data_IF_491568894560
#
_entry.id   IF_491568894560
#
_cell.length_a   1.000
_cell.length_b   1.000
_cell.length_c   1.000
_cell.angle_alpha   90.00
_cell.angle_beta   90.00
_cell.angle_gamma   90.00
#
_symmetry.space_group_name_H-M   'P 1'
#
loop_
_entity.id
_entity.type
_entity.pdbx_description
1 polymer ?
#
# COMPACT_ATOMS: atom_id res chain seq x y z
N UNK A 1 -23.56 7.69 -39.04
CA UNK A 1 -24.54 6.22 -38.54
C UNK A 1 -23.53 5.95 -38.00
N UNK A 2 -23.13 5.68 -36.56
CA UNK A 2 -21.77 5.02 -35.60
C UNK A 2 -22.24 5.46 -34.15
N UNK A 3 -23.51 5.15 -33.65
CA UNK A 3 -24.08 5.47 -32.30
C UNK A 3 -23.22 5.86 -31.18
N UNK A 4 -22.51 7.14 -31.74
CA UNK A 4 -21.43 7.70 -30.56
C UNK A 4 -22.87 8.68 -29.58
N UNK A 5 -22.62 8.47 -28.35
CA UNK A 5 -23.65 9.41 -27.32
C UNK A 5 -22.85 10.78 -28.12
N UNK A 6 -23.46 11.36 -28.66
CA UNK A 6 -22.84 13.26 -28.72
C UNK A 6 -23.62 14.21 -26.72
N UNK A 7 -22.76 14.29 -26.41
CA UNK A 7 -23.37 14.58 -24.91
C UNK A 7 -23.11 16.04 -24.75
N UNK A 8 -24.26 16.94 -24.61
CA UNK A 8 -24.30 18.41 -24.79
C UNK A 8 -22.80 19.17 -23.68
N UNK A 9 -22.44 19.95 -23.65
CA UNK A 9 -21.30 20.39 -22.90
C UNK A 9 -21.51 21.18 -21.45
N UNK A 10 -22.94 20.52 -21.28
CA UNK A 10 -23.23 20.68 -19.79
C UNK A 10 -22.86 19.78 -19.08
N UNK A 11 -22.81 18.06 -19.81
CA UNK A 11 -23.23 16.75 -18.77
C UNK A 11 -21.38 16.17 -19.25
N UNK A 12 -20.95 16.32 -18.10
CA UNK A 12 -19.74 15.09 -17.57
C UNK A 12 -19.97 13.69 -18.36
N UNK A 13 -19.02 13.22 -18.96
CA UNK A 13 -18.99 11.74 -19.45
C UNK A 13 -18.41 10.86 -18.50
N UNK A 14 -19.64 9.57 -19.09
CA UNK A 14 -18.63 8.76 -18.04
C UNK A 14 -18.41 7.49 -18.99
N UNK A 15 -17.24 6.89 -18.54
CA UNK A 15 -16.61 6.19 -19.25
C UNK A 15 -16.86 5.17 -18.65
N UNK A 16 -16.71 3.72 -18.95
CA UNK A 16 -16.21 2.57 -18.84
C UNK A 16 -15.02 2.14 -19.21
N UNK A 17 -14.15 1.75 -18.63
CA UNK A 17 -12.97 1.49 -19.56
C UNK A 17 -12.58 2.05 -21.23
N UNK A 18 -12.64 3.04 -21.01
CA UNK A 18 -12.68 3.95 -22.26
C UNK A 18 -13.83 4.05 -23.08
N UNK A 19 -14.93 2.94 -23.12
CA UNK A 19 -16.42 3.01 -23.99
C UNK A 19 -17.21 4.25 -23.19
N UNK A 20 -17.99 5.37 -23.70
CA UNK A 20 -18.45 6.06 -23.27
C UNK A 20 -19.92 5.31 -23.09
N UNK A 21 -20.44 5.51 -21.59
CA UNK A 21 -21.60 4.66 -21.46
C UNK A 21 -23.10 6.14 -21.28
N UNK A 22 -22.48 7.17 -20.93
CA UNK A 22 -23.59 8.41 -20.45
C UNK A 22 -22.44 9.63 -19.96
N UNK A 23 -24.36 10.73 -19.99
CA UNK A 23 -23.79 11.75 -19.30
C UNK A 23 -24.20 12.01 -18.19
N UNK A 24 -23.29 12.41 -17.37
CA UNK A 24 -24.06 13.00 -15.64
C UNK A 24 -24.47 14.87 -15.54
N UNK A 25 -24.82 15.34 -15.08
CA UNK A 25 -24.85 16.55 -14.70
C UNK A 25 -24.20 16.87 -13.92
N UNK A 26 -23.02 17.71 -14.04
CA UNK A 26 -21.80 18.29 -12.67
C UNK A 26 -22.34 17.71 -11.44
N UNK A 27 -23.82 18.37 -10.88
CA UNK A 27 -24.37 18.78 -9.59
C UNK A 27 -24.55 17.66 -8.56
N UNK A 28 -24.89 16.33 -9.56
CA UNK A 28 -25.50 15.14 -9.57
C UNK A 28 -24.18 13.97 -9.25
N UNK A 29 -23.13 14.34 -9.73
CA UNK A 29 -22.02 13.41 -10.04
C UNK A 29 -21.57 12.70 -8.99
N UNK A 30 -21.26 14.35 -7.69
CA UNK A 30 -20.31 14.06 -6.51
C UNK A 30 -21.13 12.82 -5.91
N UNK A 31 -22.44 12.96 -6.03
CA UNK A 31 -23.24 11.82 -4.79
C UNK A 31 -23.51 10.24 -5.81
N UNK A 32 -23.72 10.79 -6.61
CA UNK A 32 -23.22 9.03 -7.76
C UNK A 32 -22.36 8.30 -7.55
N UNK A 33 -20.80 9.04 -7.40
CA UNK A 33 -19.61 8.69 -7.12
C UNK A 33 -19.51 8.20 -5.87
N UNK A 34 -19.98 8.93 -4.74
CA UNK A 34 -20.45 8.48 -3.34
C UNK A 34 -20.95 7.50 -3.10
N UNK A 35 -21.91 7.14 -3.83
CA UNK A 35 -22.87 6.07 -3.59
C UNK A 35 -22.56 4.84 -4.24
N UNK A 36 -21.68 5.09 -5.31
CA UNK A 36 -20.92 4.08 -5.74
C UNK A 36 -19.54 3.22 -5.28
N UNK A 37 -19.14 4.10 -4.93
CA UNK A 37 -17.86 3.47 -3.86
C UNK A 37 -18.35 3.66 -2.39
N UNK A 38 -19.58 3.26 -1.90
CA UNK A 38 -20.43 2.84 -0.79
C UNK A 38 -20.53 1.51 -0.98
N UNK A 39 -21.25 1.01 -2.48
CA UNK A 39 -21.34 0.19 -2.58
C UNK A 39 -20.54 -1.01 -3.23
N UNK A 40 -19.25 -0.43 -3.50
CA UNK A 40 -17.50 -0.89 -3.63
C UNK A 40 -17.55 -1.45 -2.71
N UNK A 41 -17.14 -0.50 -1.80
CA UNK A 41 -16.68 -0.45 -0.34
C UNK A 41 -17.61 -1.81 0.37
N UNK A 42 -19.03 -2.01 0.67
CA UNK A 42 -19.69 -2.83 1.09
C UNK A 42 -19.88 -4.27 0.17
N UNK A 43 -19.05 -4.28 -0.94
CA UNK A 43 -19.20 -5.62 -1.96
C UNK A 43 -18.21 -6.76 -1.05
N UNK A 44 -16.81 -5.32 -1.11
CA UNK A 44 -15.73 -6.03 -0.16
C UNK A 44 -15.65 -6.84 0.69
N UNK A 45 -16.43 -6.29 1.79
CA UNK A 45 -16.70 -6.56 3.14
C UNK A 45 -18.28 -7.21 3.59
N UNK A 46 -18.87 -7.31 2.37
CA UNK A 46 -19.75 -8.50 2.56
C UNK A 46 -19.75 -9.99 2.33
N UNK A 47 -18.45 -9.78 1.43
CA UNK A 47 -18.12 -11.50 1.18
C UNK A 47 -17.19 -11.90 2.49
N UNK A 48 -16.86 -11.12 3.68
CA UNK A 48 -16.30 -11.87 4.84
C UNK A 48 -17.32 -11.63 5.83
N UNK A 49 -18.70 -11.19 5.49
CA UNK A 49 -19.86 -11.73 6.92
C UNK A 49 -20.64 -12.71 6.60
N UNK A 50 -20.18 -13.70 5.08
CA UNK A 50 -20.79 -14.88 5.17
C UNK A 50 -20.42 -15.99 5.58
N UNK A 51 -19.02 -16.06 6.53
CA UNK A 51 -18.76 -16.60 7.77
C UNK A 51 -18.79 -16.71 9.33
N UNK A 52 -19.69 -16.21 9.56
CA UNK A 52 -19.91 -15.82 10.78
C UNK A 52 -21.51 -14.83 10.97
N UNK A 53 -22.01 -15.69 12.04
CA UNK A 53 -23.22 -15.46 13.02
C UNK A 53 -24.14 -15.20 12.40
N UNK A 54 -25.70 -16.61 12.05
CA UNK A 54 -26.89 -16.28 12.36
C UNK A 54 -27.75 -15.28 13.67
N UNK A 55 -27.86 -14.08 13.90
CA UNK A 55 -28.67 -13.51 14.76
C UNK A 55 -29.79 -12.57 14.29
N UNK A 56 -30.96 -13.04 14.50
CA UNK A 56 -31.83 -11.98 14.26
C UNK A 56 -32.39 -10.36 15.51
N UNK A 57 -32.50 -9.57 14.99
CA UNK A 57 -33.63 -8.83 15.12
C UNK A 57 -32.93 -7.24 14.15
N UNK A 58 -34.00 -6.42 13.91
CA UNK A 58 -35.30 -5.73 14.12
C UNK A 58 -34.82 -3.95 14.23
N UNK A 59 -35.02 -3.51 13.40
CA UNK A 59 -34.74 -1.89 13.74
C UNK A 59 -33.58 -1.33 12.79
N UNK A 60 -33.54 -0.49 12.22
CA UNK A 60 -32.79 0.37 11.28
C UNK A 60 -33.19 0.89 10.20
N UNK A 61 -33.77 1.81 9.44
CA UNK A 61 -33.91 1.84 8.38
C UNK A 61 -32.66 1.59 6.79
N UNK A 62 -31.85 1.03 7.13
CA UNK A 62 -31.08 0.27 6.09
C UNK A 62 -31.79 -0.17 4.87
N UNK A 63 -31.59 0.36 3.98
CA UNK A 63 -31.91 0.17 2.61
C UNK A 63 -31.84 -1.55 2.22
N UNK A 64 -32.79 -2.20 2.25
CA UNK A 64 -33.10 -3.19 1.75
C UNK A 64 -32.45 -3.72 0.91
N UNK A 65 -31.46 -4.30 0.99
CA UNK A 65 -30.33 -5.10 0.35
C UNK A 65 -31.12 -6.20 -1.40
N UNK A 66 -31.48 -5.33 -1.99
CA UNK A 66 -32.56 -6.13 -3.10
C UNK A 66 -31.86 -7.27 -3.12
N UNK A 67 -32.77 -8.59 -2.69
CA UNK A 67 -33.19 -9.76 -3.08
C UNK A 67 -32.87 -9.60 -4.55
N UNK A 68 -32.27 -10.95 -5.21
CA UNK A 68 -32.08 -11.93 -6.38
C UNK A 68 -31.31 -11.25 -7.72
N UNK A 69 -30.76 -10.40 -7.70
CA UNK A 69 -30.17 -9.89 -8.86
C UNK A 69 -28.26 -9.59 -7.80
N UNK A 70 -27.61 -10.22 -7.78
CA UNK A 70 -26.30 -9.84 -7.02
C UNK A 70 -25.17 -9.11 -8.02
N UNK A 71 -25.35 -7.76 -7.33
CA UNK A 71 -24.72 -6.60 -7.55
C UNK A 71 -23.57 -6.63 -7.64
N UNK A 72 -23.12 -7.60 -8.41
CA UNK A 72 -21.71 -7.64 -8.34
C UNK A 72 -20.72 -6.46 -8.86
N UNK A 73 -20.55 -5.68 -8.15
CA UNK A 73 -19.81 -4.34 -8.53
C UNK A 73 -18.58 -5.62 -7.97
N UNK A 74 -17.48 -4.85 -8.88
CA UNK A 74 -16.01 -5.42 -8.55
C UNK A 74 -15.63 -4.68 -7.29
N UNK A 75 -15.13 -5.27 -6.37
CA UNK A 75 -14.27 -4.59 -5.43
C UNK A 75 -13.45 -3.57 -5.51
N UNK A 76 -12.62 -4.17 -6.69
CA UNK A 76 -11.16 -3.55 -7.24
C UNK A 76 -11.44 -2.74 -8.11
N UNK A 77 -12.63 -2.17 -8.61
CA UNK A 77 -13.17 -1.23 -9.59
C UNK A 77 -12.61 0.21 -9.28
N UNK A 78 -11.89 0.45 -9.93
CA UNK A 78 -11.56 2.06 -9.68
C UNK A 78 -12.10 3.18 -10.49
N UNK A 79 -12.64 3.92 -9.60
CA UNK A 79 -13.46 5.14 -9.57
C UNK A 79 -13.46 6.73 -9.52
N UNK A 80 -12.48 6.61 -10.44
CA UNK A 80 -11.73 8.26 -10.64
C UNK A 80 -12.55 9.70 -11.08
N UNK A 81 -13.21 9.81 -10.55
CA UNK A 81 -13.92 11.12 -10.67
C UNK A 81 -13.03 12.35 -10.91
N UNK A 82 -13.46 13.40 -12.06
CA UNK A 82 -12.69 14.48 -12.41
C UNK A 82 -13.60 15.47 -11.93
N UNK A 83 -13.60 16.38 -11.31
CA UNK A 83 -14.36 17.56 -10.82
C UNK A 83 -14.46 18.51 -12.66
N UNK A 84 -15.40 19.41 -12.69
CA UNK A 84 -15.30 20.43 -13.82
C UNK A 84 -14.54 21.53 -12.70
N UNK A 85 -13.83 21.53 -12.90
CA UNK A 85 -13.07 23.17 -12.36
C UNK A 85 -12.94 24.13 -13.23
N UNK A 86 -12.64 25.50 -12.56
CA UNK A 86 -13.26 26.74 -13.26
C UNK A 86 -11.52 27.09 -14.29
N UNK A 87 -10.39 25.95 -14.13
CA UNK A 87 -9.34 26.61 -14.98
C UNK A 87 -9.09 25.28 -15.38
N UNK A 88 -8.53 25.20 -16.60
CA UNK A 88 -7.95 24.13 -17.33
C UNK A 88 -7.04 23.14 -17.19
N UNK A 89 -7.78 21.87 -16.53
CA UNK A 89 -7.28 20.77 -15.85
C UNK A 89 -7.24 19.51 -16.73
N UNK A 90 -7.33 18.37 -15.64
CA UNK A 90 -7.87 17.45 -16.97
C UNK A 90 -9.70 17.45 -17.04
N UNK A 91 -9.45 16.97 -18.08
CA UNK A 91 -10.91 16.87 -18.32
C UNK A 91 -11.88 16.26 -17.93
N UNK A 92 -12.87 16.45 -17.40
CA UNK A 92 -13.72 16.48 -16.30
C UNK A 92 -14.50 15.12 -17.15
N UNK A 93 -14.86 14.37 -15.91
CA UNK A 93 -15.53 13.08 -16.06
C UNK A 93 -15.15 11.96 -14.73
N UNK A 94 -16.49 10.95 -15.16
CA UNK A 94 -16.27 9.60 -14.50
C UNK A 94 -15.77 8.59 -15.14
N UNK A 95 -14.56 8.12 -14.90
CA UNK A 95 -13.57 7.00 -15.21
C UNK A 95 -13.91 5.92 -14.43
N UNK A 96 -14.85 4.90 -14.90
CA UNK A 96 -14.97 3.40 -14.74
C UNK A 96 -13.43 2.39 -14.96
N UNK A 97 -12.75 1.87 -14.20
CA UNK A 97 -11.90 0.66 -15.27
C UNK A 97 -11.95 -0.28 -14.20
N UNK A 98 -12.00 -1.21 -15.17
CA UNK A 98 -12.20 -2.64 -14.37
C UNK A 98 -11.26 -3.57 -14.80
N UNK A 99 -10.25 -3.43 -16.26
CA UNK A 99 -9.60 -4.02 -16.65
C UNK A 99 -8.66 -4.51 -15.49
N UNK A 100 -7.74 -5.65 -15.73
CA UNK A 100 -6.49 -6.22 -15.20
C UNK A 100 -5.05 -5.06 -15.37
N UNK A 101 -4.49 -5.40 -14.32
CA UNK A 101 -2.86 -4.90 -14.46
C UNK A 101 -2.65 -3.34 -13.83
N UNK A 102 -3.94 -3.04 -13.49
CA UNK A 102 -4.00 -1.72 -12.57
C UNK A 102 -3.42 -1.64 -11.18
N UNK A 103 -2.31 -0.83 -10.81
CA UNK A 103 -2.42 -0.38 -9.35
C UNK A 103 -3.37 -0.01 -8.70
N UNK A 104 -3.40 -0.99 -7.04
CA UNK A 104 -4.61 -1.04 -6.74
C UNK A 104 -3.75 -0.61 -5.22
N UNK A 105 -4.70 0.39 -4.12
CA UNK A 105 -4.09 -0.03 -2.75
C UNK A 105 -4.85 0.19 -1.63
N UNK A 106 -5.24 -0.31 -0.48
CA UNK A 106 -6.63 -0.44 0.49
C UNK A 106 -6.49 1.08 1.18
N UNK A 107 -7.24 1.07 1.39
CA UNK A 107 -7.57 2.66 2.34
C UNK A 107 -9.17 2.44 3.09
N UNK A 108 -9.08 2.84 4.41
CA UNK A 108 -10.14 2.80 5.20
C UNK A 108 -11.54 3.96 5.07
N UNK A 109 -12.32 3.79 4.63
CA UNK A 109 -13.51 4.93 4.33
C UNK A 109 -13.92 5.28 5.63
N UNK A 110 -13.73 6.95 5.81
CA UNK A 110 -14.02 7.15 7.28
C UNK A 110 -15.75 7.15 7.73
N UNK A 111 -16.84 6.98 6.79
CA UNK A 111 -18.21 7.38 7.06
C UNK A 111 -18.40 5.44 7.43
N UNK A 112 -18.12 4.52 6.84
CA UNK A 112 -18.36 3.21 6.67
C UNK A 112 -17.83 2.21 7.51
N UNK A 113 -16.67 2.78 7.59
CA UNK A 113 -15.50 2.26 8.10
C UNK A 113 -14.86 0.59 7.55
N UNK A 114 -15.34 0.94 6.40
CA UNK A 114 -14.98 -0.36 5.35
C UNK A 114 -13.64 -0.07 4.63
N UNK A 115 -13.21 -1.03 4.30
CA UNK A 115 -11.50 -1.07 3.35
C UNK A 115 -11.78 -0.83 2.03
N UNK A 116 -11.70 0.09 1.12
CA UNK A 116 -11.68 0.22 -0.05
C UNK A 116 -10.77 0.51 -0.79
N UNK A 117 -10.66 -0.66 -1.99
CA UNK A 117 -9.83 -0.42 -2.93
C UNK A 117 -9.58 0.59 -3.71
N UNK A 118 -8.36 1.52 -4.19
CA UNK A 118 -8.36 2.30 -4.73
C UNK A 118 -7.24 2.59 -5.45
N UNK A 119 -7.06 2.96 -6.70
CA UNK A 119 -6.53 3.18 -7.99
C UNK A 119 -5.72 4.64 -7.83
N UNK A 120 -4.61 5.04 -8.88
CA UNK A 120 -3.86 6.34 -8.51
C UNK A 120 -4.69 7.29 -9.06
N UNK A 121 -5.81 7.00 -9.93
CA UNK A 121 -5.89 7.94 -10.93
C UNK A 121 -7.22 8.62 -9.73
N UNK A 122 -8.01 8.18 -9.21
CA UNK A 122 -9.42 8.47 -8.32
C UNK A 122 -8.51 9.10 -7.25
N UNK A 123 -7.05 8.32 -6.71
CA UNK A 123 -6.71 8.90 -5.63
C UNK A 123 -5.81 10.59 -5.71
N UNK A 124 -5.61 10.83 -6.99
CA UNK A 124 -5.61 12.76 -7.62
C UNK A 124 -6.24 13.65 -7.02
N UNK A 125 -7.59 12.86 -6.59
CA UNK A 125 -9.00 13.99 -6.43
C UNK A 125 -9.59 13.53 -4.90
N UNK A 126 -8.62 12.45 -4.66
CA UNK A 126 -9.18 12.41 -3.01
C UNK A 126 -8.93 12.83 -2.38
N UNK A 127 -9.30 13.09 -0.59
CA UNK A 127 -8.20 13.77 0.30
C UNK A 127 -8.55 12.44 0.97
N UNK A 128 -7.18 12.03 1.58
CA UNK A 128 -7.28 10.62 2.19
C UNK A 128 -5.88 11.28 3.28
N UNK A 129 -6.58 10.70 4.75
CA UNK A 129 -5.47 10.89 5.85
C UNK A 129 -4.30 10.51 5.94
N UNK A 130 -3.57 10.95 6.93
CA UNK A 130 -2.17 9.91 6.78
C UNK A 130 -2.12 9.18 8.41
N UNK A 131 -2.66 10.29 8.90
CA UNK A 131 -2.62 9.82 10.38
C UNK A 131 -4.24 10.59 11.18
N UNK A 132 -4.60 10.11 12.24
CA UNK A 132 -6.28 10.67 12.74
C UNK A 132 -5.77 11.33 13.01
N UNK A 133 -4.43 12.43 13.51
CA UNK A 133 -4.44 13.46 13.52
C UNK A 133 -4.55 14.74 12.32
N UNK A 134 -4.44 14.10 11.13
CA UNK A 134 -4.72 14.97 10.10
C UNK A 134 -6.19 15.07 9.67
N UNK A 135 -7.18 14.10 9.81
CA UNK A 135 -8.62 14.21 10.00
C UNK A 135 -8.70 15.78 9.89
N UNK A 136 -9.27 16.44 8.68
CA UNK A 136 -10.15 17.39 8.42
C UNK A 136 -11.63 17.26 8.23
N UNK A 137 -12.75 17.42 9.54
CA UNK A 137 -13.98 17.54 9.49
C UNK A 137 -14.77 18.20 8.10
N UNK A 138 -15.00 16.79 7.36
CA UNK A 138 -15.99 17.48 6.09
C UNK A 138 -15.19 17.77 4.94
N UNK A 139 -13.81 17.42 4.95
CA UNK A 139 -12.89 17.76 3.66
C UNK A 139 -12.66 16.19 3.68
N UNK A 140 -12.17 15.39 4.71
CA UNK A 140 -11.42 14.05 4.60
C UNK A 140 -12.16 12.95 4.26
N UNK A 141 -12.27 12.25 3.70
CA UNK A 141 -13.01 11.00 2.94
C UNK A 141 -12.40 9.94 3.34
N UNK A 142 -11.14 9.36 3.73
CA UNK A 142 -10.80 8.38 4.15
C UNK A 142 -9.17 8.09 4.72
N UNK A 143 -8.92 7.49 5.31
CA UNK A 143 -7.27 7.57 6.36
C UNK A 143 -6.85 5.91 5.90
N UNK A 144 -5.30 6.27 5.84
CA UNK A 144 -4.70 5.32 5.56
C UNK A 144 -4.68 4.06 6.92
N UNK A 145 -4.13 2.72 6.87
CA UNK A 145 -4.57 1.78 7.56
C UNK A 145 -3.54 1.74 8.30
N UNK A 146 -2.27 1.92 7.95
CA UNK A 146 -0.71 2.17 8.49
C UNK A 146 -0.17 3.17 7.29
N UNK A 147 0.73 4.51 8.33
CA UNK A 147 1.58 4.89 7.38
C UNK A 147 2.59 4.45 6.71
N UNK A 148 3.22 3.39 7.19
CA UNK A 148 3.97 2.43 7.09
C UNK A 148 3.43 2.09 5.66
N UNK A 149 2.47 1.42 5.17
CA UNK A 149 2.26 0.54 3.74
C UNK A 149 2.52 1.46 2.46
N UNK A 150 3.08 3.05 2.60
CA UNK A 150 3.77 3.64 1.50
C UNK A 150 5.09 3.11 1.30
N UNK A 151 5.43 2.36 2.22
CA UNK A 151 7.05 2.03 2.18
C UNK A 151 7.04 0.76 1.74
N UNK A 152 8.26 0.60 0.66
CA UNK A 152 8.44 -1.00 0.24
C UNK A 152 9.22 -2.18 1.41
N UNK A 153 8.79 -3.33 1.16
CA UNK A 153 9.49 -4.55 1.88
C UNK A 153 10.87 -3.80 2.56
N UNK A 154 12.24 -3.56 1.81
CA UNK A 154 13.09 -3.29 1.96
C UNK A 154 13.10 -1.89 2.89
N UNK A 155 12.35 -0.87 2.47
CA UNK A 155 12.11 0.50 3.03
C UNK A 155 11.92 -0.08 4.60
N UNK A 156 10.52 -0.60 4.55
CA UNK A 156 9.94 -0.74 6.23
C UNK A 156 10.80 -1.94 6.95
N UNK A 157 11.65 -2.82 5.89
CA UNK A 157 12.84 -3.18 7.38
C UNK A 157 13.85 -2.69 8.03
N UNK A 158 13.84 -1.12 7.62
CA UNK A 158 15.12 -0.31 7.94
C UNK A 158 14.46 0.37 9.36
N UNK A 159 15.18 -0.07 11.01
CA UNK A 159 14.36 0.52 12.08
C UNK A 159 14.66 1.82 12.04
N UNK A 160 13.49 2.06 12.57
CA UNK A 160 13.47 3.64 13.39
C UNK A 160 14.19 4.82 11.83
N UNK A 161 13.22 4.49 10.68
CA UNK A 161 13.62 5.47 9.56
C UNK A 161 13.85 6.69 9.58
N UNK A 162 12.45 7.12 10.43
CA UNK A 162 12.21 8.40 10.69
C UNK A 162 13.29 9.09 11.19
N UNK A 163 13.99 8.78 11.53
CA UNK A 163 15.00 9.56 12.51
C UNK A 163 16.06 9.39 11.61
N UNK A 164 16.01 9.02 10.69
CA UNK A 164 17.12 9.22 9.58
C UNK A 164 16.95 10.17 8.22
N UNK A 165 18.10 10.68 7.83
CA UNK A 165 17.94 11.64 6.75
C UNK A 165 17.66 10.57 5.43
N UNK A 166 16.80 11.56 4.67
CA UNK A 166 16.27 10.33 3.53
C UNK A 166 17.57 10.00 2.71
N UNK A 167 18.67 10.18 2.20
CA UNK A 167 19.53 9.75 1.53
C UNK A 167 19.80 8.30 2.09
N UNK A 168 20.05 8.43 3.23
CA UNK A 168 20.83 7.16 4.12
C UNK A 168 19.57 6.43 3.66
N UNK A 169 18.15 6.14 3.96
CA UNK A 169 17.74 5.04 3.78
C UNK A 169 17.72 4.84 2.85
N UNK A 170 17.67 5.44 1.73
CA UNK A 170 17.92 4.65 0.52
C UNK A 170 19.12 4.50 0.05
N UNK A 171 20.19 4.37 0.66
CA UNK A 171 21.35 3.91 0.78
C UNK A 171 21.41 2.47 1.13
N UNK A 172 21.03 2.34 2.62
CA UNK A 172 20.18 1.31 2.92
C UNK A 172 19.45 0.47 2.39
N UNK A 173 18.71 0.90 1.39
CA UNK A 173 17.62 -0.20 0.54
C UNK A 173 18.47 -0.85 -0.36
N UNK A 174 19.57 0.27 -0.89
CA UNK A 174 20.57 -0.68 -2.10
C UNK A 174 21.39 -1.01 -1.10
N UNK A 175 22.20 -1.29 -0.20
CA UNK A 175 22.98 -1.88 0.66
C UNK A 175 22.66 -3.59 0.80
N UNK A 176 21.34 -3.23 1.43
CA UNK A 176 20.45 -4.38 1.96
C UNK A 176 20.28 -5.88 0.36
N UNK A 177 20.30 -5.11 -0.48
CA UNK A 177 19.97 -6.09 -1.88
C UNK A 177 21.37 -6.65 -2.13
N UNK A 178 22.45 -6.03 -1.63
CA UNK A 178 23.66 -6.50 -1.78
C UNK A 178 24.33 -7.24 -1.20
N UNK A 179 23.76 -7.64 0.63
CA UNK A 179 24.44 -8.06 1.80
C UNK A 179 24.41 -9.54 1.24
N UNK A 180 25.23 -10.44 1.70
CA UNK A 180 25.70 -11.39 2.20
C UNK A 180 24.69 -12.02 2.90
N UNK A 181 23.92 -12.71 2.78
CA UNK A 181 22.65 -13.17 3.62
C UNK A 181 22.68 -14.50 3.08
N UNK A 182 20.93 -15.46 3.97
CA UNK A 182 21.33 -16.47 3.53
C UNK A 182 20.34 -17.06 2.21
N UNK A 183 20.99 -17.27 1.30
CA UNK A 183 20.04 -17.19 -0.45
C UNK A 183 18.75 -18.14 -0.75
N UNK A 184 19.27 -19.70 0.19
CA UNK A 184 18.39 -20.81 0.09
C UNK A 184 18.39 -21.40 1.48
N UNK A 185 17.95 -22.42 1.63
CA UNK A 185 17.84 -23.83 2.77
C UNK A 185 18.28 -24.67 2.02
N UNK A 186 17.91 -24.83 0.52
CA UNK A 186 18.06 -26.03 -0.46
C UNK A 186 18.96 -26.41 -0.93
N UNK A 187 20.33 -25.53 -0.53
CA UNK A 187 21.49 -25.54 -1.03
C UNK A 187 22.35 -26.52 -1.71
N UNK A 188 22.17 -28.29 -1.06
CA UNK A 188 22.68 -29.24 -1.61
C UNK A 188 21.78 -29.30 -3.06
N UNK A 189 20.76 -29.12 -3.13
CA UNK A 189 19.77 -29.16 -4.21
C UNK A 189 19.82 -28.02 -5.70
N UNK A 190 20.87 -27.08 -5.12
CA UNK A 190 20.55 -25.99 -6.30
C UNK A 190 22.50 -26.07 -7.19
N UNK A 191 22.30 -25.68 -8.40
CA UNK A 191 23.65 -25.63 -9.10
C UNK A 191 23.58 -24.14 -9.73
N UNK A 192 23.48 -23.25 -8.75
CA UNK A 192 24.04 -21.82 -9.13
C UNK A 192 25.12 -21.47 -9.57
N UNK A 193 25.41 -20.35 -10.53
CA UNK A 193 26.88 -20.16 -10.78
C UNK A 193 27.91 -19.74 -9.53
N UNK A 194 26.83 -18.59 -8.95
CA UNK A 194 27.21 -17.73 -8.01
C UNK A 194 26.42 -18.01 -6.84
N UNK A 195 27.06 -17.89 -5.56
CA UNK A 195 26.09 -18.04 -4.14
C UNK A 195 26.98 -17.35 -3.52
N UNK A 196 26.61 -16.32 -2.39
CA UNK A 196 27.25 -16.11 -1.02
C UNK A 196 26.21 -16.15 -0.20
N UNK A 197 26.94 -17.07 1.11
CA UNK A 197 25.92 -17.15 2.27
C UNK A 197 26.84 -16.67 3.04
N UNK A 198 26.46 -16.31 4.36
CA UNK A 198 27.00 -16.32 5.58
C UNK A 198 26.31 -17.40 6.19
N UNK A 199 27.62 -17.47 7.28
CA UNK A 199 27.40 -18.91 8.62
C UNK A 199 27.06 -18.73 9.47
N UNK A 200 27.24 -17.67 10.14
CA UNK A 200 26.92 -17.21 11.18
C UNK A 200 25.97 -16.39 11.68
N UNK A 201 24.84 -16.64 11.50
CA UNK A 201 23.25 -15.91 11.37
C UNK A 201 23.24 -15.09 12.90
N UNK A 202 22.36 -14.12 13.04
CA UNK A 202 21.23 -14.26 14.23
C UNK A 202 20.04 -13.02 13.52
N UNK A 203 19.08 -13.91 13.92
CA UNK A 203 18.10 -12.43 14.12
C UNK A 203 18.01 -11.34 14.48
N UNK A 204 18.05 -10.03 14.37
CA UNK A 204 17.61 -9.46 14.74
C UNK A 204 17.54 -8.37 16.41
N UNK A 205 17.90 -7.59 17.11
CA UNK A 205 17.71 -8.10 18.37
C UNK A 205 16.64 -6.76 17.85
N UNK A 206 16.27 -5.99 17.15
CA UNK A 206 15.61 -4.69 17.31
C UNK A 206 14.52 -4.68 15.80
N UNK A 207 13.30 -5.32 16.03
CA UNK A 207 12.69 -6.15 14.67
C UNK A 207 11.15 -5.01 14.28
N UNK A 208 11.04 -4.80 12.89
CA UNK A 208 10.06 -3.98 12.68
C UNK A 208 8.94 -5.17 12.51
N UNK A 209 7.85 -4.37 12.47
CA UNK A 209 6.64 -5.58 12.48
C UNK A 209 6.55 -6.46 11.03
N UNK A 210 6.75 -5.06 9.84
CA UNK A 210 6.95 -5.88 8.48
C UNK A 210 7.76 -6.72 8.17
N UNK A 211 9.01 -7.34 9.53
CA UNK A 211 9.93 -8.20 9.20
C UNK A 211 9.55 -9.91 9.63
N UNK A 212 8.69 -9.39 11.01
CA UNK A 212 7.93 -10.77 11.27
C UNK A 212 6.77 -11.14 9.97
N UNK A 213 6.08 -9.94 10.23
CA UNK A 213 5.04 -10.22 8.59
C UNK A 213 5.59 -11.06 7.43
N UNK A 214 6.50 -10.68 6.94
CA UNK A 214 7.62 -11.55 5.95
C UNK A 214 8.17 -12.73 6.62
N UNK A 215 8.22 -13.48 7.83
CA UNK A 215 8.60 -14.38 8.07
C UNK A 215 10.54 -14.05 7.48
N UNK A 216 11.08 -12.69 7.43
CA UNK A 216 12.32 -12.41 7.40
C UNK A 216 13.08 -13.01 8.06
N UNK A 217 13.11 -13.69 9.53
CA UNK A 217 13.73 -14.35 10.28
C UNK A 217 14.31 -15.78 9.99
N UNK A 218 13.56 -16.29 8.76
CA UNK A 218 14.07 -17.94 8.32
C UNK A 218 15.10 -17.87 7.37
N UNK A 219 15.47 -16.18 6.91
CA UNK A 219 16.20 -15.79 5.84
C UNK A 219 17.36 -14.50 6.52
N UNK A 220 17.67 -15.24 7.57
CA UNK A 220 18.57 -13.71 8.29
C UNK A 220 19.96 -13.22 7.63
N UNK A 221 20.32 -12.10 7.76
CA UNK A 221 20.47 -11.34 6.41
C UNK A 221 22.18 -10.59 7.55
N UNK A 222 22.56 -11.07 8.63
CA UNK A 222 23.56 -10.25 9.21
C UNK A 222 23.47 -11.25 11.11
N UNK A 223 24.64 -10.12 11.74
CA UNK A 223 24.84 -10.92 13.17
C UNK A 223 24.32 -9.24 13.87
N UNK A 224 24.32 -9.85 15.04
CA UNK A 224 24.34 -8.74 16.07
C UNK A 224 25.34 -8.25 16.46
N UNK A 225 26.16 -7.40 16.53
CA UNK A 225 27.62 -6.53 16.94
C UNK A 225 27.23 -5.67 18.02
N UNK A 226 28.46 -5.54 19.19
CA UNK A 226 28.49 -4.85 20.36
C UNK A 226 28.94 -3.63 19.49
N UNK A 227 28.71 -2.61 19.17
CA UNK A 227 29.14 -1.50 18.46
C UNK A 227 29.19 -0.43 19.38
N UNK A 228 30.78 0.54 19.48
CA UNK A 228 31.42 1.62 20.79
C UNK A 228 31.65 2.71 19.48
N UNK A 229 30.94 3.84 19.86
CA UNK A 229 31.50 5.01 19.15
C UNK A 229 32.38 5.73 20.15
N UNK A 230 33.62 5.46 19.71
CA UNK A 230 34.95 6.30 20.60
C UNK A 230 35.74 6.45 19.24
N UNK A 231 36.75 7.83 19.81
CA UNK A 231 38.06 7.64 19.02
C UNK A 231 38.96 7.14 20.00
N UNK A 232 39.61 6.16 19.47
CA UNK A 232 40.80 5.52 20.77
C UNK A 232 41.73 4.75 19.18
N UNK A 233 41.51 4.33 18.14
CA UNK A 233 43.27 3.61 17.47
C UNK A 233 43.45 4.68 16.47
N UNK A 234 42.59 5.63 16.15
CA UNK A 234 43.32 6.70 14.99
C UNK A 234 43.22 6.21 13.65
N UNK A 235 42.40 4.65 13.51
CA UNK A 235 42.34 4.60 12.22
C UNK A 235 41.21 3.98 11.49
N UNK A 236 40.13 4.78 12.35
CA UNK A 236 38.75 4.92 12.23
C UNK A 236 38.44 5.85 11.63
N UNK A 237 39.00 6.83 10.65
CA UNK A 237 38.91 7.80 9.66
C UNK A 237 38.38 7.62 8.86
N UNK A 238 37.61 8.73 8.06
CA UNK A 238 36.87 8.83 6.71
C UNK A 238 35.78 7.24 6.89
N UNK A 239 35.19 7.54 7.56
CA UNK A 239 33.93 5.62 7.21
C UNK A 239 34.84 4.90 7.74
N UNK A 240 36.07 4.42 7.82
CA UNK A 240 36.94 3.35 8.29
C UNK A 240 35.78 2.58 10.06
N UNK A 241 36.37 1.36 9.56
CA UNK A 241 35.46 0.97 10.93
C UNK A 241 36.32 -0.46 11.21
N UNK A 242 36.79 -0.42 12.56
CA UNK A 242 38.15 -1.31 13.27
C UNK A 242 36.90 -2.85 13.67
N UNK A 243 37.13 -3.91 13.62
CA UNK A 243 36.56 -5.14 14.26
C UNK A 243 37.83 -6.14 14.94
N UNK A 244 37.27 -6.58 15.83
CA UNK A 244 37.62 -7.12 17.05
C UNK A 244 38.58 -8.29 16.38
N UNK A 245 40.05 -8.42 16.65
CA UNK A 245 40.31 -9.42 16.35
C UNK A 245 39.89 -11.12 16.53
N UNK A 246 39.59 -10.49 18.16
CA UNK A 246 39.78 -11.98 18.66
C UNK A 246 37.80 -12.21 18.37
N UNK A 247 37.09 -11.48 18.23
CA UNK A 247 35.99 -11.54 17.49
C UNK A 247 35.86 -12.48 16.32
N UNK A 248 36.61 -12.21 15.27
CA UNK A 248 37.00 -12.40 14.09
C UNK A 248 37.52 -13.93 14.18
N UNK A 249 38.57 -14.19 15.14
CA UNK A 249 39.14 -15.59 15.04
C UNK A 249 37.75 -16.36 15.31
N UNK A 250 37.02 -15.96 15.95
CA UNK A 250 35.51 -16.61 16.58
C UNK A 250 34.72 -16.84 15.40
N UNK A 251 34.61 -16.58 14.52
CA UNK A 251 33.77 -16.43 13.32
C UNK A 251 33.06 -15.51 12.96
N UNK A 252 33.08 -14.11 13.89
CA UNK A 252 32.68 -12.92 13.13
C UNK A 252 32.60 -12.37 11.80
N UNK A 253 31.20 -12.41 11.41
CA UNK A 253 31.13 -12.58 9.94
C UNK A 253 31.74 -13.40 8.50
N UNK A 254 31.98 -14.12 9.61
CA UNK A 254 32.47 -15.71 8.44
C UNK A 254 30.87 -16.51 7.58
#
# INVERSE_FOLDING_TARGET
GDGQLCLGADYIPVLLDGIVLGGILPKDAPEIVAQLRYLKAASNNCGLHAQGSSTSSTDINTVTVLSKNKLLLDPTMEVAYIPRLPYDCAYPGVYLFTQAGRMIRPVLQLGTHYVEWIGPMEQAFMEIACLKTDIRRGETTHIELDPAIMLSQVASMTPFSDYNQSPRNMYQCQMGKQTMGTPAHALKHRTDNKLYRIQNVQAPVVQNQAQRDYSMDDYPQGCNAVVAVISYTGYDMEDAMIINKGAYERGFGH
#
